data_IF_100585230431
#
_entry.id   IF_100585230431
#
_cell.length_a   1.000
_cell.length_b   1.000
_cell.length_c   1.000
_cell.angle_alpha   90.00
_cell.angle_beta   90.00
_cell.angle_gamma   90.00
#
_symmetry.space_group_name_H-M   'P 1'
#
loop_
_entity.id
_entity.type
_entity.pdbx_description
1 polymer ?
#
# COMPACT_ATOMS: atom_id res chain seq x y z
N UNK A 1 -2.41 -4.05 -5.38
CA UNK A 1 -2.14 -3.86 -3.73
C UNK A 1 -1.57 -3.23 -3.39
N UNK A 2 -1.09 -2.64 -2.15
CA UNK A 2 -0.49 -1.53 -1.31
C UNK A 2 0.66 -2.40 -0.12
N UNK A 3 1.79 -1.90 -0.61
CA UNK A 3 3.01 -2.67 0.61
C UNK A 3 3.37 -1.44 0.80
N UNK A 4 4.53 -1.49 2.14
CA UNK A 4 5.47 -0.79 2.63
C UNK A 4 5.27 -0.55 3.90
N UNK A 5 6.52 -0.03 5.00
CA UNK A 5 6.77 0.19 5.88
C UNK A 5 7.94 -0.26 6.25
N UNK A 6 8.87 -0.76 7.13
CA UNK A 6 10.00 -1.52 7.60
C UNK A 6 10.10 -2.83 7.24
N UNK A 7 10.84 -3.44 6.83
CA UNK A 7 11.03 -4.46 6.18
C UNK A 7 11.77 -5.36 7.04
N UNK A 8 11.60 -6.30 7.25
CA UNK A 8 12.06 -6.92 8.53
C UNK A 8 13.25 -8.71 7.48
N UNK A 9 13.34 -8.60 6.57
CA UNK A 9 13.97 -9.64 5.55
C UNK A 9 12.98 -10.87 5.34
N UNK A 10 11.85 -10.43 5.04
CA UNK A 10 10.86 -11.97 4.58
C UNK A 10 10.75 -11.90 3.44
N UNK A 11 10.45 -13.38 2.90
CA UNK A 11 10.92 -13.41 1.72
C UNK A 11 9.38 -12.98 0.61
N UNK A 12 9.52 -11.72 -0.30
CA UNK A 12 8.52 -11.63 -1.04
C UNK A 12 8.53 -12.28 -2.78
N UNK A 13 9.37 -13.09 -2.82
CA UNK A 13 10.15 -13.66 -3.96
C UNK A 13 8.65 -14.50 -4.99
N UNK A 14 8.00 -15.51 -3.95
CA UNK A 14 6.50 -15.94 -4.34
C UNK A 14 5.39 -14.78 -4.77
N UNK A 15 5.74 -13.90 -4.12
CA UNK A 15 4.11 -12.70 -3.86
C UNK A 15 5.06 -12.21 -5.66
N UNK A 16 6.11 -11.59 -5.22
CA UNK A 16 6.66 -11.25 -6.68
C UNK A 16 5.88 -11.90 -8.29
N UNK A 17 6.32 -13.25 -7.89
CA UNK A 17 5.97 -13.75 -9.38
C UNK A 17 4.09 -14.02 -9.35
N UNK A 18 3.68 -14.26 -7.97
CA UNK A 18 1.89 -14.18 -8.01
C UNK A 18 1.50 -13.06 -8.82
N UNK A 19 2.12 -11.65 -8.04
CA UNK A 19 1.65 -10.44 -8.64
C UNK A 19 1.80 -10.26 -10.27
N UNK A 20 3.54 -10.78 -10.61
CA UNK A 20 3.18 -11.15 -12.12
C UNK A 20 2.20 -11.30 -13.11
N UNK A 21 2.03 -12.95 -12.81
CA UNK A 21 1.17 -13.59 -13.18
C UNK A 21 -0.11 -13.32 -13.56
N UNK A 22 -0.56 -12.40 -12.31
CA UNK A 22 -2.21 -12.16 -12.21
C UNK A 22 -2.29 -10.70 -12.64
N UNK A 23 -1.28 -10.13 -12.96
CA UNK A 23 -1.19 -8.65 -13.67
C UNK A 23 -1.82 -7.79 -12.38
N UNK A 24 -1.23 -7.99 -11.07
CA UNK A 24 -1.69 -6.99 -9.84
C UNK A 24 -0.63 -6.25 -10.06
N UNK A 25 -1.23 -4.74 -9.82
CA UNK A 25 -1.02 -3.50 -10.16
C UNK A 25 -0.22 -3.27 -8.67
N UNK A 26 0.97 -3.04 -8.25
CA UNK A 26 1.38 -2.64 -7.24
C UNK A 26 1.71 -1.27 -6.62
N UNK A 27 1.72 -0.96 -5.46
CA UNK A 27 1.92 0.17 -4.97
C UNK A 27 3.03 -0.17 -3.78
N UNK A 28 4.37 1.11 -3.76
CA UNK A 28 4.77 0.67 -2.35
C UNK A 28 5.28 2.16 -1.57
N UNK A 29 5.15 2.39 -0.51
CA UNK A 29 5.33 3.00 0.49
C UNK A 29 6.35 2.85 1.74
N UNK A 30 6.51 3.92 2.24
CA UNK A 30 7.28 4.01 3.82
C UNK A 30 9.02 3.37 3.45
N UNK A 31 9.70 4.00 4.52
CA UNK A 31 11.00 3.50 5.28
C UNK A 31 11.73 2.82 3.53
N UNK A 32 11.35 1.58 3.85
CA UNK A 32 12.01 0.32 2.74
C UNK A 32 10.97 0.07 1.39
N UNK A 33 9.70 1.64 1.35
CA UNK A 33 9.30 1.76 0.34
C UNK A 33 10.03 1.86 -1.27
N UNK A 34 11.06 2.27 -1.43
CA UNK A 34 12.00 2.33 -2.31
C UNK A 34 12.63 0.62 -2.86
N UNK A 35 12.86 -0.08 -1.66
CA UNK A 35 13.23 -1.39 -1.81
C UNK A 35 12.57 -2.29 -2.72
N UNK A 36 11.07 -2.08 -2.43
CA UNK A 36 9.81 -2.80 -2.80
C UNK A 36 9.71 -2.17 -4.19
N UNK A 37 9.78 -1.11 -4.42
CA UNK A 37 9.53 -0.21 -5.87
C UNK A 37 10.43 -1.09 -7.03
N UNK A 38 11.48 -1.88 -6.37
CA UNK A 38 12.52 -2.20 -7.52
C UNK A 38 12.15 -3.21 -7.22
N UNK A 39 11.65 -4.66 -6.77
CA UNK A 39 11.65 -5.82 -6.24
C UNK A 39 10.23 -6.09 -7.31
N UNK A 40 9.31 -4.73 -7.00
CA UNK A 40 8.01 -5.28 -7.38
C UNK A 40 7.80 -4.38 -9.51
N UNK A 41 8.84 -3.93 -9.28
CA UNK A 41 8.40 -2.74 -10.63
C UNK A 41 7.58 -1.87 -10.33
N UNK A 42 7.54 -0.97 -9.44
CA UNK A 42 6.39 -0.13 -8.59
C UNK A 42 6.62 0.76 -8.36
N UNK A 43 5.59 1.91 -8.52
CA UNK A 43 5.40 3.33 -8.16
C UNK A 43 5.81 3.06 -6.41
N UNK A 44 6.73 4.40 -6.05
CA UNK A 44 6.95 4.46 -4.55
C UNK A 44 6.55 5.46 -4.28
N UNK A 45 6.15 5.64 -3.07
CA UNK A 45 5.30 6.90 -2.24
C UNK A 45 6.37 7.19 -0.96
N UNK A 46 6.72 8.20 -1.07
CA UNK A 46 7.16 8.46 0.65
C UNK A 46 6.32 8.20 1.98
N UNK A 47 4.97 8.07 1.87
CA UNK A 47 4.52 7.71 3.09
C UNK A 47 2.59 7.57 2.48
N UNK A 48 2.21 7.05 3.50
CA UNK A 48 0.76 6.52 3.24
C UNK A 48 -0.14 7.27 2.12
N UNK A 49 -0.43 8.51 2.96
CA UNK A 49 -1.14 9.30 2.23
C UNK A 49 -0.75 10.06 1.54
N UNK A 50 0.39 9.90 1.18
CA UNK A 50 0.47 10.25 -0.32
C UNK A 50 0.12 9.50 -1.69
N UNK A 51 0.82 8.49 -1.29
CA UNK A 51 0.10 7.20 -2.12
C UNK A 51 -1.55 7.58 -1.77
N UNK A 52 -2.37 7.20 -1.07
CA UNK A 52 -3.56 7.38 -1.49
C UNK A 52 -4.29 8.38 -2.44
N UNK A 53 -3.91 9.69 -1.62
CA UNK A 53 -3.95 10.94 -2.83
C UNK A 53 -4.02 10.54 -4.15
N UNK A 54 -2.94 9.79 -4.32
CA UNK A 54 -2.49 9.53 -5.96
C UNK A 54 -3.79 8.62 -6.00
N UNK A 55 -3.98 7.50 -5.63
CA UNK A 55 -4.39 6.70 -5.70
C UNK A 55 -5.90 6.51 -6.18
N UNK A 56 -6.59 7.08 -5.06
CA UNK A 56 -8.08 7.59 -5.57
C UNK A 56 -8.13 8.30 -6.42
N UNK A 57 -7.02 8.93 -7.55
CA UNK A 57 -7.36 9.50 -8.86
C UNK A 57 -7.13 8.66 -9.93
N UNK A 58 -6.77 7.52 -9.65
CA UNK A 58 -6.61 6.83 -10.70
C UNK A 58 -7.31 5.40 -10.83
N UNK A 59 -7.70 5.31 -9.59
CA UNK A 59 -8.50 3.93 -9.43
C UNK A 59 -9.95 4.21 -9.48
N UNK A 60 -10.63 3.07 -10.41
CA UNK A 60 -11.97 3.26 -10.79
C UNK A 60 -12.87 2.46 -9.91
N UNK A 61 -14.40 2.43 -9.69
CA UNK A 61 -15.60 1.87 -8.48
C UNK A 61 -15.49 0.50 -8.28
N UNK A 62 -14.87 -0.01 -9.88
CA UNK A 62 -14.78 -1.62 -10.33
C UNK A 62 -13.37 -2.00 -9.28
N UNK A 63 -12.33 -1.08 -9.26
CA UNK A 63 -11.29 -1.80 -8.91
C UNK A 63 -11.54 -2.27 -7.44
N UNK A 64 -10.66 -3.25 -7.64
CA UNK A 64 -10.01 -3.73 -5.77
C UNK A 64 -8.75 -3.78 -5.23
N UNK A 65 -9.28 -2.55 -4.31
CA UNK A 65 -7.82 -2.18 -3.68
C UNK A 65 -7.13 -2.82 -2.54
N UNK A 66 -6.14 -3.99 -2.50
CA UNK A 66 -5.82 -4.46 -1.22
C UNK A 66 -4.63 -3.89 -0.56
N UNK A 67 -4.81 -3.08 0.70
CA UNK A 67 -4.18 -2.70 1.45
C UNK A 67 -3.63 -4.21 2.34
N UNK A 68 -2.11 -4.68 1.75
CA UNK A 68 -1.45 -5.36 2.58
C UNK A 68 -0.04 -5.10 2.51
N UNK A 69 0.09 -4.44 3.89
CA UNK A 69 1.38 -3.36 4.00
C UNK A 69 3.13 -4.72 4.19
N UNK A 70 2.50 -5.81 4.89
CA UNK A 70 3.57 -6.69 4.81
C UNK A 70 4.99 -6.36 5.41
N UNK A 71 4.59 -5.46 6.05
CA UNK A 71 6.18 -4.91 6.76
C UNK A 71 5.71 -4.14 8.50
N UNK A 72 6.46 -4.11 9.01
CA UNK A 72 6.19 -3.10 10.81
C UNK A 72 6.09 -1.61 10.08
N UNK A 73 4.96 -1.09 10.95
CA UNK A 73 4.21 0.23 10.52
C UNK A 73 5.02 1.02 11.25
N UNK A 74 6.33 1.08 12.31
CA UNK A 74 6.99 1.91 13.06
C UNK A 74 7.84 3.01 12.44
N UNK A 75 7.89 3.08 11.35
CA UNK A 75 8.32 4.18 10.46
C UNK A 75 7.42 5.30 10.69
N UNK A 76 6.36 5.24 10.30
CA UNK A 76 5.08 6.01 9.97
C UNK A 76 3.90 6.58 11.59
N UNK A 77 4.01 5.22 11.90
CA UNK A 77 2.94 5.00 12.68
C UNK A 77 3.33 4.11 14.33
N UNK A 78 2.73 4.44 15.23
CA UNK A 78 2.82 3.84 16.46
C UNK A 78 2.44 2.21 16.62
N UNK A 79 1.57 1.52 16.13
CA UNK A 79 1.19 0.12 15.65
C UNK A 79 1.10 0.08 14.26
N UNK A 80 0.24 -1.14 14.13
CA UNK A 80 -0.50 -1.91 12.61
C UNK A 80 -2.14 -1.04 12.34
N UNK A 81 -2.94 -0.92 13.70
CA UNK A 81 -3.87 -0.69 13.95
C UNK A 81 -4.02 0.74 13.38
N UNK A 82 -3.07 1.49 14.37
CA UNK A 82 -3.30 3.24 13.69
C UNK A 82 -2.77 3.37 12.36
N UNK A 83 -2.18 2.41 11.73
CA UNK A 83 -1.94 2.79 10.10
C UNK A 83 -3.01 1.97 9.49
N UNK A 84 -3.63 1.11 9.94
CA UNK A 84 -5.02 0.46 8.91
C UNK A 84 -6.08 1.97 9.02
N UNK A 85 -6.56 2.36 10.51
CA UNK A 85 -7.60 3.09 10.91
C UNK A 85 -6.78 4.03 9.95
N UNK A 86 -5.76 5.03 10.08
CA UNK A 86 -5.29 5.96 8.69
C UNK A 86 -5.64 5.83 7.33
N UNK A 87 -5.56 4.50 6.90
CA UNK A 87 -5.71 3.89 5.64
C UNK A 87 -7.63 4.33 5.23
N UNK A 88 -7.98 3.68 6.68
CA UNK A 88 -9.48 4.00 6.42
C UNK A 88 -9.53 5.49 6.28
N UNK A 89 -9.45 6.25 6.72
CA UNK A 89 -9.72 7.65 7.19
C UNK A 89 -9.54 8.15 5.82
N UNK A 90 -8.24 8.28 5.05
CA UNK A 90 -7.80 8.98 4.21
C UNK A 90 -9.00 8.10 2.87
N UNK A 91 -9.48 6.86 2.59
CA UNK A 91 -10.24 6.35 2.06
C UNK A 91 -11.63 6.87 2.36
N UNK A 92 -12.43 6.89 3.02
CA UNK A 92 -13.48 7.05 3.45
C UNK A 92 -13.43 9.40 3.34
N UNK A 93 -12.44 10.01 3.57
CA UNK A 93 -12.49 11.49 3.33
C UNK A 93 -12.42 11.59 2.06
N UNK A 94 -11.91 10.71 1.00
CA UNK A 94 -11.41 11.00 -0.22
C UNK A 94 -12.45 10.51 -1.34
N UNK A 95 -12.93 9.81 -0.74
CA UNK A 95 -14.11 8.91 -1.58
C UNK A 95 -15.84 9.16 -1.31
N UNK A 96 -16.09 10.04 -0.36
CA UNK A 96 -16.85 10.26 -0.16
C UNK A 96 -17.89 8.91 0.45
N UNK A 97 -16.86 7.99 1.25
CA UNK A 97 -17.57 6.72 1.03
C UNK A 97 -18.39 6.62 2.41
N UNK A 98 -19.91 6.97 2.57
CA UNK A 98 -20.51 7.05 3.54
C UNK A 98 -20.72 5.26 3.79
N UNK A 99 -20.10 4.36 4.71
CA UNK A 99 -20.28 3.29 4.69
C UNK A 99 -21.90 3.25 5.33
N UNK A 100 -22.42 2.02 4.86
CA UNK A 100 -23.99 1.91 4.57
C UNK A 100 -24.00 1.50 6.33
#
# INVERSE_FOLDING_TARGET
MILGGIYKGDDFSQVVNECSKEKIKVYSFGKDGAYFSKLFDCTYYRDLNALIKNLVSIVSKTDIILFSPGCASFDQFKNFEERGNNFIELIEHKLNFKGC
#
